data_IF_777508735459
#
_entry.id   IF_777508735459
#
_cell.length_a   1.000
_cell.length_b   1.000
_cell.length_c   1.000
_cell.angle_alpha   90.00
_cell.angle_beta   90.00
_cell.angle_gamma   90.00
#
_symmetry.space_group_name_H-M   'P 1'
#
loop_
_entity.id
_entity.type
_entity.pdbx_description
1 polymer ?
#
# COMPACT_ATOMS: atom_id res chain seq x y z
N UNK A 1 6.29 29.13 -38.93
CA UNK A 1 5.06 28.51 -37.79
C UNK A 1 4.37 27.24 -38.68
N UNK A 2 4.59 26.06 -38.71
CA UNK A 2 4.26 25.00 -39.28
C UNK A 2 4.37 23.86 -38.54
N UNK A 3 2.78 23.43 -38.69
CA UNK A 3 2.26 22.17 -38.27
C UNK A 3 2.46 21.36 -36.77
N UNK A 4 1.45 21.96 -36.14
CA UNK A 4 1.29 21.06 -34.70
C UNK A 4 -0.71 21.09 -34.82
N UNK A 5 -1.08 20.86 -35.76
CA UNK A 5 -2.39 20.44 -35.96
C UNK A 5 -2.85 19.34 -36.80
N UNK A 6 -1.76 18.44 -37.39
CA UNK A 6 -1.88 17.36 -37.87
C UNK A 6 -1.57 15.85 -37.81
N UNK A 7 -1.39 15.81 -35.90
CA UNK A 7 -1.30 14.85 -35.50
C UNK A 7 -2.43 14.22 -34.78
N UNK A 8 -3.42 14.62 -34.74
CA UNK A 8 -4.71 14.56 -33.92
C UNK A 8 -5.79 13.81 -35.09
N UNK A 9 -5.16 14.06 -36.65
CA UNK A 9 -6.83 12.92 -37.18
C UNK A 9 -6.25 11.64 -37.29
N UNK A 10 -5.07 10.91 -36.89
CA UNK A 10 -4.92 9.52 -37.01
C UNK A 10 -5.47 8.67 -36.20
N UNK A 11 -6.39 8.61 -36.00
CA UNK A 11 -7.18 7.42 -35.19
C UNK A 11 -6.67 5.96 -35.43
N UNK A 12 -5.95 5.62 -35.22
CA UNK A 12 -5.05 3.92 -35.63
C UNK A 12 -5.95 2.73 -35.08
N UNK A 13 -6.88 2.24 -35.86
CA UNK A 13 -7.93 1.51 -36.08
C UNK A 13 -7.27 -0.13 -35.56
N UNK A 14 -7.58 -0.98 -34.48
CA UNK A 14 -7.52 -2.32 -34.28
C UNK A 14 -7.80 -3.17 -35.26
N UNK A 15 -7.07 -4.06 -35.98
CA UNK A 15 -7.15 -4.82 -36.70
C UNK A 15 -8.19 -5.69 -35.74
N UNK A 16 -9.20 -6.99 -36.06
CA UNK A 16 -9.73 -7.71 -35.11
C UNK A 16 -8.75 -8.87 -34.40
N UNK A 17 -7.89 -8.96 -35.02
CA UNK A 17 -6.94 -10.36 -34.11
C UNK A 17 -5.75 -9.57 -33.28
N UNK A 18 -5.83 -8.29 -33.45
CA UNK A 18 -4.89 -7.02 -33.01
C UNK A 18 -5.91 -6.75 -31.73
N UNK A 19 -6.83 -6.35 -31.90
CA UNK A 19 -7.88 -6.16 -31.16
C UNK A 19 -7.72 -7.19 -29.81
N UNK A 20 -8.23 -7.99 -30.08
CA UNK A 20 -7.80 -9.13 -29.34
C UNK A 20 -6.34 -9.84 -28.39
N UNK A 21 -5.37 -9.59 -29.05
CA UNK A 21 -4.10 -9.20 -28.60
C UNK A 21 -4.03 -8.50 -27.70
N UNK A 22 -4.31 -7.24 -27.85
CA UNK A 22 -4.12 -5.93 -26.91
C UNK A 22 -4.74 -6.28 -25.63
N UNK A 23 -6.21 -6.78 -25.77
CA UNK A 23 -7.09 -6.90 -25.37
C UNK A 23 -7.00 -7.68 -24.16
N UNK A 24 -6.53 -9.03 -24.46
CA UNK A 24 -5.86 -10.14 -23.39
C UNK A 24 -4.84 -9.78 -22.82
N UNK A 25 -3.93 -8.66 -23.46
CA UNK A 25 -2.32 -8.69 -22.36
C UNK A 25 -2.91 -7.31 -21.53
N UNK A 26 -3.65 -6.29 -22.19
CA UNK A 26 -4.35 -4.97 -21.15
C UNK A 26 -5.54 -5.99 -19.88
N UNK A 27 -6.33 -6.85 -19.97
CA UNK A 27 -6.88 -7.70 -19.01
C UNK A 27 -5.78 -8.39 -18.08
N UNK A 28 -4.43 -9.15 -18.49
CA UNK A 28 -3.81 -9.70 -17.96
C UNK A 28 -3.12 -8.66 -16.98
N UNK A 29 -2.69 -7.18 -17.86
CA UNK A 29 -1.93 -6.12 -16.64
C UNK A 29 -3.09 -6.00 -15.68
N UNK A 30 -4.43 -5.84 -15.74
CA UNK A 30 -5.23 -5.02 -14.92
C UNK A 30 -5.28 -6.08 -13.80
N UNK A 31 -5.53 -7.29 -14.30
CA UNK A 31 -5.54 -8.62 -13.06
C UNK A 31 -4.19 -8.42 -12.03
N UNK A 32 -3.11 -8.43 -13.07
CA UNK A 32 -1.80 -8.02 -12.23
C UNK A 32 -1.28 -7.39 -10.83
N UNK A 33 -2.30 -6.28 -11.58
CA UNK A 33 -2.26 -4.94 -10.92
C UNK A 33 -3.15 -4.30 -9.77
N UNK A 34 -4.28 -5.22 -9.84
CA UNK A 34 -5.11 -5.76 -8.40
C UNK A 34 -4.76 -6.67 -7.41
N UNK A 35 -3.89 -8.08 -8.20
CA UNK A 35 -3.36 -9.12 -7.41
C UNK A 35 -2.34 -8.21 -6.42
N UNK A 36 -1.29 -7.37 -7.03
CA UNK A 36 -0.51 -6.53 -6.43
C UNK A 36 -1.18 -5.30 -5.45
N UNK A 37 -2.01 -4.82 -5.80
CA UNK A 37 -2.85 -4.13 -4.53
C UNK A 37 -3.38 -4.82 -3.44
N UNK A 38 -3.52 -5.95 -3.49
CA UNK A 38 -4.13 -6.62 -2.30
C UNK A 38 -2.81 -7.35 -1.87
N UNK A 39 -1.99 -7.66 -2.32
CA UNK A 39 -0.44 -8.19 -1.46
C UNK A 39 0.19 -6.80 -1.07
N UNK A 40 0.46 -5.64 -1.56
CA UNK A 40 0.97 -4.74 -1.33
C UNK A 40 0.09 -4.03 0.44
N UNK A 41 0.05 -4.26 1.43
CA UNK A 41 -0.49 -3.75 2.54
C UNK A 41 -0.46 -1.92 2.62
N UNK A 42 -1.61 -1.25 2.66
CA UNK A 42 -1.59 0.00 2.53
C UNK A 42 -1.12 0.24 4.10
N UNK A 43 -0.21 1.26 4.02
CA UNK A 43 0.09 1.54 5.07
C UNK A 43 -0.72 1.86 6.14
N UNK A 44 -1.53 2.70 5.48
CA UNK A 44 -2.52 3.38 6.20
C UNK A 44 -3.80 2.67 6.82
N UNK A 45 -4.05 1.04 6.16
CA UNK A 45 -4.42 -0.23 7.10
C UNK A 45 -3.61 -0.70 8.17
N UNK A 46 -2.03 -1.02 7.58
CA UNK A 46 -1.19 -1.59 8.71
C UNK A 46 -1.11 -0.86 9.80
N UNK A 47 -1.14 0.60 9.70
CA UNK A 47 -0.73 1.69 11.15
C UNK A 47 -2.25 1.66 11.48
N UNK A 48 -3.74 1.66 10.96
CA UNK A 48 -4.91 1.29 11.65
C UNK A 48 -4.97 0.48 12.54
N UNK A 49 -4.42 -0.65 11.90
CA UNK A 49 -4.95 -2.29 12.46
C UNK A 49 -3.77 -2.19 13.41
N UNK A 50 -2.48 -1.75 13.40
CA UNK A 50 -1.43 -1.64 14.61
C UNK A 50 -2.64 -0.55 15.92
N UNK A 51 -2.71 0.46 15.34
CA UNK A 51 -3.74 1.43 16.17
C UNK A 51 -4.92 0.63 16.86
N UNK A 52 -5.70 0.07 16.07
CA UNK A 52 -6.76 -0.39 16.87
C UNK A 52 -6.61 -2.11 17.68
N UNK A 53 -5.48 -2.61 17.42
CA UNK A 53 -5.03 -3.41 18.11
C UNK A 53 -4.04 -2.85 19.29
N UNK A 54 -3.86 -2.13 19.63
CA UNK A 54 -2.83 -1.18 20.64
C UNK A 54 -4.40 -1.00 21.44
N UNK A 55 -5.80 -0.46 20.93
CA UNK A 55 -6.81 0.13 21.55
C UNK A 55 -7.40 -0.87 22.71
N UNK A 56 -7.21 -2.23 21.51
CA UNK A 56 -8.28 -3.49 22.06
C UNK A 56 -6.69 -3.94 23.07
N UNK A 57 -5.85 -4.12 23.11
CA UNK A 57 -5.05 -4.35 24.27
C UNK A 57 -4.67 -3.47 25.28
N UNK A 58 -5.45 -1.88 25.15
CA UNK A 58 -5.57 -1.73 26.13
C UNK A 58 -6.17 -1.86 27.08
N UNK A 59 -7.67 -1.80 26.60
CA UNK A 59 -9.49 -2.69 27.24
C UNK A 59 -8.94 -4.14 27.63
N UNK A 60 -8.00 -4.46 27.09
CA UNK A 60 -7.78 -5.36 27.79
C UNK A 60 -7.01 -5.76 28.75
N UNK A 61 -6.08 -4.89 29.02
CA UNK A 61 -5.00 -4.32 30.25
C UNK A 61 -5.84 -4.08 31.57
N UNK A 62 -7.01 -3.86 31.14
CA UNK A 62 -7.60 -3.55 32.52
C UNK A 62 -8.33 -4.38 33.71
N UNK A 63 -8.94 -6.07 33.08
CA UNK A 63 -9.18 -7.37 33.25
C UNK A 63 -7.96 -7.84 34.66
N UNK A 64 -6.60 -7.43 33.84
CA UNK A 64 -5.31 -7.99 35.05
C UNK A 64 -4.92 -6.94 36.03
N UNK A 65 -6.03 -6.01 36.09
CA UNK A 65 -5.66 -4.98 37.47
C UNK A 65 -6.74 -5.74 38.60
N UNK A 66 -8.07 -5.63 37.76
CA UNK A 66 -8.68 -5.94 39.16
C UNK A 66 -8.71 -7.58 39.88
N UNK A 67 -7.69 -7.96 39.33
CA UNK A 67 -6.86 -9.13 40.22
C UNK A 67 -6.00 -8.88 41.13
N UNK A 68 -5.59 -7.77 41.29
CA UNK A 68 -4.32 -7.58 41.77
C UNK A 68 -4.86 -6.44 43.34
N UNK A 69 -5.92 -6.48 43.26
CA UNK A 69 -6.50 -5.86 44.70
C UNK A 69 -6.74 -6.98 45.87
N UNK A 70 -7.03 -8.41 45.35
CA UNK A 70 -7.59 -9.58 46.52
C UNK A 70 -6.06 -10.28 46.76
N UNK A 71 -5.07 -10.16 46.78
CA UNK A 71 -3.21 -10.87 46.74
C UNK A 71 -2.77 -10.24 47.38
N UNK A 72 -3.08 -9.24 48.41
CA UNK A 72 -2.27 -8.62 49.17
C UNK A 72 -2.72 -8.97 50.66
N UNK A 73 -3.46 -9.94 51.04
CA UNK A 73 -3.97 -10.53 52.21
C UNK A 73 -3.82 -12.06 52.71
N UNK A 74 -3.26 -12.67 51.58
CA UNK A 74 -2.39 -14.31 52.04
C UNK A 74 -0.89 -14.63 51.60
N UNK A 75 0.18 -13.71 51.36
CA UNK A 75 1.34 -14.09 51.99
C UNK A 75 1.63 -14.53 53.25
N UNK A 76 1.25 -15.46 54.00
CA UNK A 76 1.67 -15.81 54.80
C UNK A 76 1.59 -17.28 54.97
N UNK A 77 1.66 -17.78 54.23
CA UNK A 77 2.46 -19.45 53.95
C UNK A 77 2.62 -19.66 52.18
N UNK A 78 3.69 -20.16 52.72
CA UNK A 78 4.41 -21.81 51.16
C UNK A 78 5.24 -20.75 50.36
N UNK A 79 6.38 -21.41 50.94
CA UNK A 79 7.72 -21.66 49.77
C UNK A 79 7.22 -21.75 48.45
N UNK A 80 7.65 -21.25 47.29
CA UNK A 80 7.51 -22.28 46.09
C UNK A 80 8.60 -21.48 45.07
N UNK A 81 9.85 -21.77 45.16
CA UNK A 81 10.50 -21.61 43.31
C UNK A 81 9.76 -21.79 42.56
N UNK A 82 9.91 -21.04 41.40
CA UNK A 82 9.42 -21.30 40.10
C UNK A 82 8.69 -20.23 39.19
N UNK A 83 8.63 -18.89 39.19
CA UNK A 83 7.28 -17.90 38.99
C UNK A 83 7.94 -16.85 38.52
N UNK A 84 9.33 -16.51 38.97
CA UNK A 84 10.35 -15.37 38.51
C UNK A 84 10.63 -15.58 36.63
N UNK A 85 11.04 -16.53 35.97
CA UNK A 85 11.74 -16.27 35.04
C UNK A 85 10.84 -15.96 34.10
N UNK A 86 9.72 -16.47 34.20
CA UNK A 86 8.64 -16.53 32.76
C UNK A 86 8.22 -15.49 32.68
N UNK A 87 7.63 -14.23 33.87
CA UNK A 87 7.40 -13.17 34.17
C UNK A 87 8.67 -12.13 33.27
N UNK A 88 9.89 -12.26 33.53
CA UNK A 88 10.62 -11.14 33.04
C UNK A 88 10.87 -11.93 31.60
N UNK A 89 10.88 -13.06 31.45
CA UNK A 89 10.83 -13.33 29.51
C UNK A 89 9.85 -12.81 29.42
N UNK A 90 8.51 -12.53 29.46
CA UNK A 90 7.28 -11.88 28.61
C UNK A 90 7.31 -10.85 28.84
N UNK A 91 8.12 -9.83 29.65
CA UNK A 91 7.99 -8.56 29.72
C UNK A 91 9.14 -8.50 28.54
N UNK A 92 10.29 -9.06 28.49
CA UNK A 92 11.56 -8.81 27.60
C UNK A 92 11.13 -9.05 26.39
N UNK A 93 9.91 -10.53 25.65
CA UNK A 93 9.40 -10.13 24.82
C UNK A 93 8.90 -9.00 24.17
N UNK A 94 8.00 -8.42 25.17
CA UNK A 94 7.04 -7.72 24.99
C UNK A 94 7.95 -5.87 24.28
N UNK A 95 8.63 -6.06 25.37
CA UNK A 95 10.14 -4.52 25.25
C UNK A 95 10.50 -4.84 23.80
N UNK A 96 11.17 -5.93 23.52
CA UNK A 96 11.72 -6.55 21.84
C UNK A 96 10.77 -6.05 21.25
N UNK A 97 9.47 -6.91 21.14
CA UNK A 97 8.06 -6.53 20.33
C UNK A 97 8.16 -5.06 20.32
N UNK A 98 7.98 -4.07 21.21
CA UNK A 98 7.39 -3.02 20.98
C UNK A 98 8.49 -2.21 20.39
N UNK A 99 10.24 -2.23 20.47
CA UNK A 99 11.72 -2.11 19.93
C UNK A 99 11.26 -2.15 17.97
N UNK A 100 10.96 -3.36 18.12
CA UNK A 100 10.47 -4.01 16.65
C UNK A 100 9.85 -3.12 16.13
N UNK A 101 8.36 -3.00 16.50
CA UNK A 101 7.39 -1.88 15.92
C UNK A 101 7.99 -0.09 15.81
N UNK A 102 8.83 0.05 16.75
CA UNK A 102 9.38 1.35 16.75
C UNK A 102 10.28 1.47 15.91
N UNK A 103 11.25 0.40 15.78
CA UNK A 103 12.33 0.41 14.32
C UNK A 103 11.15 0.29 13.34
N UNK A 104 10.14 -0.01 12.96
CA UNK A 104 9.39 0.09 12.01
C UNK A 104 8.78 1.22 11.58
N UNK A 105 8.38 1.78 12.70
CA UNK A 105 7.23 3.20 12.62
C UNK A 105 9.03 4.11 12.01
N UNK A 106 9.96 3.82 12.38
CA UNK A 106 11.12 5.16 12.91
C UNK A 106 11.27 5.06 11.11
N UNK A 107 11.06 4.18 10.21
CA UNK A 107 11.97 4.65 8.77
C UNK A 107 10.24 5.09 7.97
N UNK A 108 9.83 6.61 8.22
CA UNK A 108 9.24 7.31 7.36
C UNK A 108 10.12 7.36 5.97
N UNK A 109 11.05 7.13 5.69
CA UNK A 109 11.17 6.85 4.24
C UNK A 109 11.42 5.76 3.43
N UNK A 110 10.32 4.91 4.57
CA UNK A 110 9.93 3.37 3.66
C UNK A 110 8.82 3.46 3.82
N UNK A 111 8.22 4.47 4.71
CA UNK A 111 6.31 4.30 4.50
C UNK A 111 6.00 5.47 3.42
N UNK A 112 7.09 6.22 2.58
CA UNK A 112 6.56 7.11 1.88
C UNK A 112 6.78 6.25 0.59
N UNK A 113 8.24 5.76 0.38
CA UNK A 113 8.28 5.17 -0.98
C UNK A 113 6.80 4.05 -1.19
N UNK A 114 6.56 3.05 -0.43
CA UNK A 114 5.37 2.59 -0.67
C UNK A 114 4.09 3.09 -0.43
N UNK A 115 3.83 4.07 -0.03
CA UNK A 115 2.62 4.99 -0.49
C UNK A 115 2.83 5.42 -2.21
N UNK A 116 3.63 5.78 -2.05
CA UNK A 116 3.84 6.27 -3.40
C UNK A 116 3.89 5.31 -4.31
N UNK A 117 4.43 4.00 -4.37
CA UNK A 117 4.40 2.91 -5.44
C UNK A 117 2.86 2.49 -5.21
N UNK A 118 2.25 2.31 -4.35
CA UNK A 118 0.45 2.44 -4.21
C UNK A 118 -0.28 3.12 -5.24
N UNK A 119 0.35 4.47 -4.84
CA UNK A 119 -0.32 5.70 -5.79
C UNK A 119 -0.01 5.25 -7.38
N UNK A 120 0.88 4.87 -7.52
CA UNK A 120 1.60 4.97 -8.73
C UNK A 120 0.98 3.76 -9.63
N UNK A 121 1.06 2.68 -8.91
CA UNK A 121 0.14 1.17 -9.10
C UNK A 121 -0.58 1.56 -9.35
N UNK A 122 -1.82 2.62 -8.60
CA UNK A 122 -3.36 2.66 -8.98
C UNK A 122 -3.94 3.49 -10.29
N UNK A 123 -3.09 4.40 -10.25
CA UNK A 123 -2.77 5.53 -11.83
C UNK A 123 -2.47 4.88 -12.38
N UNK A 124 -1.47 3.61 -12.78
CA UNK A 124 -1.31 2.77 -13.71
C UNK A 124 -2.78 1.62 -13.98
N UNK A 125 -2.77 1.30 -13.27
CA UNK A 125 -4.30 0.37 -13.16
C UNK A 125 -5.77 0.95 -14.08
N UNK A 126 -6.07 2.77 -13.50
CA UNK A 126 -7.06 3.46 -14.23
C UNK A 126 -6.67 3.54 -15.46
N UNK A 127 -5.64 4.01 -16.13
CA UNK A 127 -4.96 3.88 -17.23
C UNK A 127 -5.34 2.82 -18.51
N UNK A 128 -4.56 1.48 -17.47
CA UNK A 128 -4.41 0.15 -18.08
C UNK A 128 -6.27 -0.07 -18.74
N UNK A 129 -6.95 -0.06 -16.95
CA UNK A 129 -8.36 -0.24 -17.32
C UNK A 129 -8.93 0.40 -18.32
N UNK A 130 -8.87 2.33 -18.41
CA UNK A 130 -9.64 3.33 -19.34
C UNK A 130 -8.95 2.68 -20.87
N UNK A 131 -7.75 2.06 -21.00
CA UNK A 131 -7.19 1.78 -22.30
C UNK A 131 -8.22 0.61 -22.70
N UNK A 132 -8.34 -0.32 -21.79
CA UNK A 132 -9.04 -1.84 -22.29
C UNK A 132 -10.63 -1.48 -22.64
N UNK A 133 -11.39 -0.56 -21.84
CA UNK A 133 -12.29 -0.73 -21.92
C UNK A 133 -12.86 0.42 -23.80
N UNK A 134 -11.08 1.01 -23.56
CA UNK A 134 -11.61 1.95 -25.15
C UNK A 134 -11.00 1.12 -26.14
N UNK A 135 -10.25 0.14 -26.10
CA UNK A 135 -10.07 -0.70 -27.26
C UNK A 135 -11.29 -1.78 -26.88
N UNK A 136 -11.57 -2.62 -26.25
CA UNK A 136 -12.75 -3.28 -26.37
C UNK A 136 -14.45 -2.80 -27.22
N UNK A 137 -14.85 -1.24 -27.03
CA UNK A 137 -15.85 -0.63 -27.73
C UNK A 137 -15.53 -0.01 -29.05
N UNK A 138 -13.92 0.64 -28.57
CA UNK A 138 -13.72 1.43 -30.26
C UNK A 138 -12.90 0.79 -30.95
N UNK A 139 -11.74 -0.11 -30.32
CA UNK A 139 -10.92 -0.64 -30.87
C UNK A 139 -9.68 0.18 -31.19
N UNK A 140 -9.45 1.58 -30.21
CA UNK A 140 -8.35 2.75 -30.15
C UNK A 140 -7.73 2.55 -28.94
N UNK A 141 -7.09 2.98 -28.92
CA UNK A 141 -5.89 3.28 -27.68
C UNK A 141 -5.21 4.84 -27.73
N UNK A 142 -6.55 6.16 -27.97
CA UNK A 142 -5.67 7.63 -27.76
C UNK A 142 -5.92 7.16 -26.32
N UNK A 143 -6.59 7.11 -25.38
CA UNK A 143 -6.41 7.10 -24.05
C UNK A 143 -5.11 7.02 -23.69
N UNK A 144 -4.51 5.78 -24.07
CA UNK A 144 -3.48 5.28 -23.83
C UNK A 144 -2.22 6.22 -24.30
N UNK A 145 -2.40 6.63 -25.42
CA UNK A 145 -1.23 7.66 -25.82
C UNK A 145 -1.36 9.23 -25.38
N UNK A 146 -2.61 9.55 -25.34
CA UNK A 146 -2.83 10.98 -23.86
C UNK A 146 -2.17 10.71 -22.87
N UNK A 147 -2.53 9.88 -22.27
CA UNK A 147 -1.85 9.32 -21.02
C UNK A 147 -0.05 9.83 -20.90
N UNK A 148 0.29 8.94 -21.70
CA UNK A 148 1.58 9.00 -22.04
C UNK A 148 2.56 10.09 -22.56
N UNK A 149 1.65 11.35 -23.44
CA UNK A 149 2.26 12.69 -24.10
C UNK A 149 2.01 13.45 -22.35
N UNK A 150 1.03 13.30 -21.04
CA UNK A 150 0.67 14.16 -20.03
C UNK A 150 1.75 13.62 -19.24
N UNK A 151 2.02 12.06 -18.77
CA UNK A 151 3.48 11.72 -18.51
C UNK A 151 4.85 12.15 -19.06
N UNK A 152 5.19 12.90 -20.09
CA UNK A 152 5.87 13.30 -20.73
C UNK A 152 6.22 14.60 -21.00
N UNK A 153 5.20 15.53 -20.68
CA UNK A 153 5.17 16.77 -20.34
C UNK A 153 5.31 16.98 -18.99
N UNK A 154 4.43 16.01 -18.10
CA UNK A 154 5.33 16.35 -16.67
C UNK A 154 6.14 16.18 -15.86
N UNK A 155 7.20 15.44 -16.74
CA UNK A 155 8.61 15.10 -16.49
C UNK A 155 9.42 16.48 -17.51
N UNK A 156 9.30 17.13 -18.39
CA UNK A 156 9.73 18.23 -18.53
C UNK A 156 9.69 18.94 -17.76
N UNK A 157 8.40 19.36 -17.20
CA UNK A 157 8.28 20.05 -16.63
C UNK A 157 9.09 20.17 -15.29
N UNK A 158 8.94 19.38 -14.55
CA UNK A 158 10.07 19.05 -13.51
C UNK A 158 11.61 19.22 -13.83
N UNK A 159 12.20 18.94 -14.95
CA UNK A 159 13.49 19.31 -14.89
C UNK A 159 13.58 20.83 -15.56
N UNK A 160 12.98 21.46 -15.92
CA UNK A 160 13.09 22.70 -16.15
C UNK A 160 12.93 23.51 -14.96
N UNK A 161 12.11 23.36 -14.07
CA UNK A 161 12.37 23.61 -12.62
C UNK A 161 13.71 23.73 -12.03
N UNK A 162 14.12 22.66 -12.20
CA UNK A 162 15.24 22.00 -11.47
C UNK A 162 16.73 22.65 -12.21
N UNK A 163 16.45 23.16 -13.23
CA UNK A 163 17.46 23.72 -14.33
C UNK A 163 17.19 25.25 -13.89
N UNK A 164 16.02 26.23 -13.99
CA UNK A 164 15.83 27.57 -13.73
C UNK A 164 16.09 27.90 -12.24
#
# INVERSE_FOLDING_TARGET
MISDANFIGMSVTLSGVELLRVSTVLQDCADQLSVLGQIMPDIYRSRQVAALCKVLSDENGDVTKKQNGEEQNLKAAGQGQGVGGLSDATRELHMSQKELNRTLDANPHSSNNLAKVQQDRQSVAQVINDALVEVQEKGTFNSLLLAVEQEKRKKAYKLDIVIS
#
